data_IF_045964356169
#
_entry.id   IF_045964356169
#
_cell.length_a   1.000
_cell.length_b   1.000
_cell.length_c   1.000
_cell.angle_alpha   90.00
_cell.angle_beta   90.00
_cell.angle_gamma   90.00
#
_symmetry.space_group_name_H-M   'P 1'
#
loop_
_entity.id
_entity.type
_entity.pdbx_description
1 polymer ?
#
# COMPACT_ATOMS: atom_id res chain seq x y z
N UNK A 1 -20.58 -6.88 -22.14
CA UNK A 1 -20.87 -7.38 -20.73
C UNK A 1 -20.58 -6.04 -20.14
N UNK A 2 -21.73 -5.49 -18.78
CA UNK A 2 -21.15 -4.47 -18.24
C UNK A 2 -20.09 -4.94 -17.03
N UNK A 3 -19.27 -4.36 -17.02
CA UNK A 3 -18.01 -4.26 -16.13
C UNK A 3 -18.32 -5.03 -14.50
N UNK A 4 -19.41 -4.30 -14.30
CA UNK A 4 -20.29 -4.61 -12.75
C UNK A 4 -21.77 -4.50 -13.54
N UNK A 5 -22.33 -5.86 -13.27
CA UNK A 5 -23.66 -6.09 -13.56
C UNK A 5 -24.38 -5.31 -11.89
N UNK A 6 -25.25 -4.63 -12.01
CA UNK A 6 -26.43 -4.13 -11.46
C UNK A 6 -26.74 -5.09 -9.90
N UNK A 7 -26.76 -6.24 -10.33
CA UNK A 7 -27.93 -7.21 -9.79
C UNK A 7 -26.93 -7.71 -8.50
N UNK A 8 -25.79 -7.52 -9.03
CA UNK A 8 -24.99 -7.84 -7.72
C UNK A 8 -24.43 -6.68 -6.76
N UNK A 9 -25.06 -5.76 -6.95
CA UNK A 9 -24.64 -4.17 -6.17
C UNK A 9 -26.07 -4.32 -5.47
N UNK A 10 -25.77 -3.71 -4.06
CA UNK A 10 -26.76 -3.34 -3.28
C UNK A 10 -27.46 -2.23 -3.78
N UNK A 11 -28.59 -1.77 -3.90
CA UNK A 11 -30.19 -1.16 -3.80
C UNK A 11 -29.35 0.18 -3.76
N UNK A 12 -29.52 0.90 -4.79
CA UNK A 12 -28.42 2.55 -4.71
C UNK A 12 -27.25 2.58 -5.07
N UNK A 13 -26.40 1.52 -5.43
CA UNK A 13 -25.16 1.79 -5.47
C UNK A 13 -25.05 2.15 -6.77
N UNK A 14 -24.36 2.77 -7.12
CA UNK A 14 -23.99 3.32 -8.70
C UNK A 14 -22.24 2.78 -8.95
N UNK A 15 -22.30 2.26 -10.19
CA UNK A 15 -21.12 1.42 -11.05
C UNK A 15 -19.57 1.65 -10.38
N UNK A 16 -19.63 3.53 -10.35
CA UNK A 16 -18.76 4.14 -10.44
C UNK A 16 -18.10 4.32 -8.79
N UNK A 17 -19.32 3.93 -7.83
CA UNK A 17 -18.34 3.59 -6.66
C UNK A 17 -18.27 2.67 -6.37
N UNK A 18 -18.32 1.36 -6.97
CA UNK A 18 -17.06 -0.10 -7.32
C UNK A 18 -16.52 0.50 -8.15
N UNK A 19 -16.09 1.04 -9.42
CA UNK A 19 -14.71 1.60 -10.11
C UNK A 19 -14.11 2.24 -9.25
N UNK A 20 -14.67 2.87 -8.22
CA UNK A 20 -13.90 4.27 -7.34
C UNK A 20 -13.00 3.31 -6.49
N UNK A 21 -14.10 2.18 -5.41
CA UNK A 21 -13.38 1.30 -4.57
C UNK A 21 -12.84 0.25 -5.52
N UNK A 22 -12.38 -0.33 -6.76
CA UNK A 22 -11.53 -0.94 -7.20
C UNK A 22 -10.12 -0.21 -7.79
N UNK A 23 -10.74 0.84 -7.78
CA UNK A 23 -9.32 1.92 -8.50
C UNK A 23 -8.48 2.03 -6.96
N UNK A 24 -9.20 2.41 -5.33
CA UNK A 24 -8.34 2.33 -4.66
C UNK A 24 -7.33 1.42 -4.35
N UNK A 25 -7.85 0.03 -4.56
CA UNK A 25 -7.07 -1.85 -4.78
C UNK A 25 -6.05 -1.31 -5.30
N UNK A 26 -6.15 -1.06 -6.38
CA UNK A 26 -5.09 -1.33 -7.88
C UNK A 26 -3.96 0.00 -7.22
N UNK A 27 -4.48 1.38 -6.70
CA UNK A 27 -3.31 2.12 -6.76
C UNK A 27 -2.84 1.83 -5.38
N UNK A 28 -3.10 0.96 -4.09
CA UNK A 28 -2.83 0.70 -2.44
C UNK A 28 -2.07 -0.78 -3.20
N UNK A 29 -1.92 -1.30 -4.35
CA UNK A 29 -1.24 -2.51 -4.20
C UNK A 29 0.57 -2.32 -4.69
N UNK A 30 0.59 -1.34 -5.53
CA UNK A 30 1.98 -0.75 -5.47
C UNK A 30 3.18 -0.43 -4.36
N UNK A 31 2.21 -0.09 -3.18
CA UNK A 31 3.24 -0.34 -2.09
C UNK A 31 3.58 -1.67 -1.41
N UNK A 32 2.60 -2.69 -1.53
CA UNK A 32 2.85 -4.00 -0.68
C UNK A 32 4.02 -4.53 -2.11
N UNK A 33 3.92 -4.04 -3.36
CA UNK A 33 4.74 -5.07 -4.37
C UNK A 33 5.94 -4.61 -4.54
N UNK A 34 6.05 -3.19 -4.32
CA UNK A 34 7.70 -2.28 -4.32
C UNK A 34 8.33 -2.08 -3.30
N UNK A 35 7.52 -1.10 -2.26
CA UNK A 35 7.88 -0.86 -0.72
C UNK A 35 8.29 -2.10 0.10
N UNK A 36 7.17 -3.54 -0.01
CA UNK A 36 7.39 -4.11 1.55
C UNK A 36 8.23 -5.70 0.88
N UNK A 37 8.10 -5.82 -0.87
CA UNK A 37 8.98 -7.00 -1.22
C UNK A 37 9.56 -7.27 -2.48
N UNK A 38 9.70 -5.82 -2.98
CA UNK A 38 10.54 -6.19 -4.21
C UNK A 38 11.57 -5.26 -4.02
N UNK A 39 11.56 -3.87 -3.60
CA UNK A 39 12.51 -2.73 -4.03
C UNK A 39 13.20 -2.70 -3.08
N UNK A 40 12.42 -1.74 -1.80
CA UNK A 40 12.73 -1.06 -0.58
C UNK A 40 12.76 -2.13 0.62
N UNK A 41 12.47 -3.45 0.62
CA UNK A 41 13.27 -4.35 1.38
C UNK A 41 14.63 -4.47 1.54
N UNK A 42 14.64 -5.05 -0.19
CA UNK A 42 16.29 -5.38 -0.33
C UNK A 42 17.32 -3.82 -0.48
N UNK A 43 17.12 -2.99 -0.61
CA UNK A 43 17.14 -1.60 -0.35
C UNK A 43 17.68 -1.08 1.40
N UNK A 44 16.82 -1.12 1.93
CA UNK A 44 16.86 -1.64 3.47
C UNK A 44 18.09 -2.72 4.41
N UNK A 45 17.78 -3.41 3.99
CA UNK A 45 19.06 -4.64 3.95
C UNK A 45 20.23 -4.01 3.67
N UNK A 46 20.46 -3.98 2.59
CA UNK A 46 21.94 -3.67 1.89
C UNK A 46 22.60 -2.29 1.98
N UNK A 47 21.60 -1.07 1.86
CA UNK A 47 21.94 0.09 2.07
C UNK A 47 21.58 0.70 3.15
N UNK A 48 20.38 0.65 3.77
CA UNK A 48 19.88 1.57 4.80
C UNK A 48 20.44 0.88 6.54
N UNK A 49 20.57 -0.80 6.15
CA UNK A 49 21.34 -1.41 7.48
C UNK A 49 23.01 -2.09 6.99
N UNK A 50 23.32 -1.18 5.90
CA UNK A 50 24.91 -1.60 5.48
C UNK A 50 25.24 -3.00 5.13
N UNK A 51 24.41 -3.91 5.13
CA UNK A 51 24.50 -5.36 4.98
C UNK A 51 25.03 -6.51 6.44
N UNK A 52 24.44 -5.80 7.32
CA UNK A 52 24.84 -6.34 8.36
C UNK A 52 24.14 -7.51 8.82
N UNK A 53 24.64 -8.48 9.61
CA UNK A 53 23.85 -9.91 9.63
C UNK A 53 22.78 -9.42 10.80
N UNK A 54 22.71 -8.66 11.25
CA UNK A 54 21.00 -8.39 11.72
C UNK A 54 20.24 -7.73 10.77
N UNK A 55 20.46 -7.39 10.04
CA UNK A 55 19.66 -6.34 8.88
C UNK A 55 18.58 -6.91 8.53
N UNK A 56 18.46 -8.24 8.19
CA UNK A 56 16.87 -8.96 7.88
C UNK A 56 16.13 -9.39 8.82
N UNK A 57 17.02 -9.53 10.23
CA UNK A 57 16.04 -9.72 11.54
C UNK A 57 15.56 -8.17 11.69
N UNK A 58 16.13 -6.74 11.53
CA UNK A 58 15.45 -5.89 11.82
C UNK A 58 14.37 -5.41 10.79
N UNK A 59 14.17 -5.48 9.55
CA UNK A 59 13.35 -5.27 8.73
C UNK A 59 12.10 -6.35 9.35
N UNK A 60 12.22 -7.61 9.30
CA UNK A 60 11.22 -8.38 10.03
C UNK A 60 10.51 -7.60 11.05
N UNK A 61 11.41 -7.56 12.06
CA UNK A 61 10.89 -6.67 13.37
C UNK A 61 10.08 -5.81 13.26
N UNK A 62 10.59 -4.76 12.13
CA UNK A 62 9.92 -3.26 11.81
C UNK A 62 8.47 -3.87 11.43
N UNK A 63 8.46 -4.70 10.20
CA UNK A 63 7.32 -4.97 9.95
C UNK A 63 5.75 -6.31 11.04
N UNK A 64 6.67 -6.44 11.95
CA UNK A 64 6.02 -7.44 12.97
C UNK A 64 5.68 -6.34 13.81
N UNK A 65 6.38 -5.54 14.17
CA UNK A 65 5.66 -4.30 15.41
C UNK A 65 4.75 -3.08 14.91
N UNK A 66 5.12 -3.35 13.16
CA UNK A 66 4.01 -1.98 12.30
C UNK A 66 2.80 -2.90 12.42
N UNK A 67 2.30 -4.31 12.55
CA UNK A 67 1.32 -5.64 12.12
C UNK A 67 0.79 -5.49 13.92
N UNK A 68 1.82 -5.65 15.03
CA UNK A 68 1.23 -5.65 16.23
C UNK A 68 0.38 -4.77 16.34
N UNK A 69 1.14 -3.54 16.34
CA UNK A 69 0.38 -2.04 16.44
C UNK A 69 -0.79 -2.01 16.10
N UNK A 70 -1.33 -2.32 14.49
CA UNK A 70 -2.40 -2.27 13.76
C UNK A 70 -3.41 -3.41 14.42
N UNK A 71 -3.13 -4.64 14.67
CA UNK A 71 -3.92 -5.37 15.55
C UNK A 71 -4.26 -5.07 16.66
N UNK A 72 -3.78 -4.35 17.54
CA UNK A 72 -4.00 -3.51 18.68
C UNK A 72 -5.08 -2.80 18.49
N UNK A 73 -4.75 -1.24 17.67
CA UNK A 73 -5.66 -0.14 17.20
C UNK A 73 -6.94 -0.55 16.29
N UNK A 74 -6.73 -1.11 14.96
CA UNK A 74 -7.44 -1.53 14.35
C UNK A 74 -9.04 -1.73 15.14
N UNK A 75 -9.26 -2.17 15.82
CA UNK A 75 -10.89 -2.67 16.80
C UNK A 75 -11.25 -1.05 17.09
N UNK A 76 -10.65 -0.40 17.65
CA UNK A 76 -10.93 0.82 18.26
C UNK A 76 -11.30 1.93 16.66
N UNK A 77 -9.69 1.60 16.06
CA UNK A 77 -10.12 2.93 14.71
C UNK A 77 -11.56 2.30 13.89
N UNK A 78 -11.85 0.92 13.50
CA UNK A 78 -12.95 0.64 13.58
C UNK A 78 -14.32 0.92 13.66
N UNK A 79 -14.08 0.64 14.94
CA UNK A 79 -15.34 1.31 15.81
C UNK A 79 -15.59 2.98 15.48
N UNK A 80 -14.86 3.30 15.97
CA UNK A 80 -14.72 5.16 15.94
C UNK A 80 -14.97 5.10 14.50
N UNK A 81 -15.08 4.42 13.27
CA UNK A 81 -14.85 4.39 11.86
C UNK A 81 -16.48 4.25 11.21
N UNK A 82 -17.13 3.79 11.83
CA UNK A 82 -18.66 3.44 12.34
C UNK A 82 -19.65 3.78 12.77
N UNK A 83 -19.05 4.28 13.88
CA UNK A 83 -20.08 5.15 15.14
C UNK A 83 -20.40 6.47 14.61
N UNK A 84 -19.19 7.31 13.93
CA UNK A 84 -19.06 8.47 13.54
C UNK A 84 -19.62 8.67 11.89
N UNK A 85 -19.87 7.58 11.12
CA UNK A 85 -19.82 7.54 10.23
C UNK A 85 -19.24 8.19 8.99
N UNK A 86 -17.38 7.60 9.49
CA UNK A 86 -16.13 8.83 9.15
C UNK A 86 -15.54 7.56 8.22
N UNK A 87 -15.59 6.71 7.38
CA UNK A 87 -15.15 5.52 7.12
C UNK A 87 -14.02 6.09 5.60
N UNK A 88 -14.56 7.13 5.25
CA UNK A 88 -14.10 7.97 3.99
C UNK A 88 -13.03 8.91 4.13
N UNK A 89 -13.30 9.61 5.45
CA UNK A 89 -12.25 11.08 5.88
C UNK A 89 -11.23 10.12 6.46
N UNK A 90 -11.02 8.88 7.27
CA UNK A 90 -10.21 7.84 7.69
C UNK A 90 -9.44 7.58 6.54
N UNK A 91 -9.94 6.93 5.33
CA UNK A 91 -9.51 6.00 4.50
C UNK A 91 -8.44 7.16 3.81
N UNK A 92 -8.73 8.53 3.60
CA UNK A 92 -8.53 9.75 3.03
C UNK A 92 -7.07 10.03 3.65
N UNK A 93 -7.77 9.79 4.66
CA UNK A 93 -6.17 10.82 6.08
C UNK A 93 -5.28 9.41 6.52
N UNK A 94 -5.28 7.92 6.34
CA UNK A 94 -4.28 6.86 6.20
C UNK A 94 -3.93 7.08 5.14
N UNK A 95 -4.09 7.04 3.86
CA UNK A 95 -3.26 7.73 2.47
C UNK A 95 -2.77 8.60 2.50
N UNK A 96 -3.35 9.66 2.86
CA UNK A 96 -2.15 10.47 2.70
C UNK A 96 -0.47 10.33 3.36
N UNK A 97 -1.05 10.10 4.83
CA UNK A 97 0.06 9.67 5.45
C UNK A 97 1.04 8.66 5.18
N UNK A 98 0.73 7.67 3.80
CA UNK A 98 0.99 6.31 4.24
C UNK A 98 1.83 7.24 2.91
N UNK A 99 1.22 8.04 1.78
CA UNK A 99 2.07 8.49 0.62
C UNK A 99 3.56 9.50 1.46
N UNK A 100 2.45 10.07 2.46
CA UNK A 100 3.71 10.94 2.82
C UNK A 100 5.37 10.20 3.43
N UNK A 101 4.89 9.21 3.85
CA UNK A 101 5.86 8.46 4.57
C UNK A 101 6.71 7.56 3.65
N UNK A 102 6.05 6.83 2.59
CA UNK A 102 6.73 6.38 1.63
C UNK A 102 7.21 7.42 0.69
N UNK A 103 6.68 8.96 0.40
CA UNK A 103 8.08 10.13 -0.14
C UNK A 103 9.10 10.25 0.90
N UNK A 104 8.66 9.85 2.11
CA UNK A 104 9.88 9.95 3.06
C UNK A 104 10.81 8.68 3.10
N UNK A 105 10.54 7.68 2.54
CA UNK A 105 11.86 6.60 2.46
C UNK A 105 12.35 7.03 0.94
N UNK A 106 12.23 7.63 0.03
CA UNK A 106 13.11 8.17 -0.77
C UNK A 106 13.97 8.87 -0.18
N UNK A 107 13.84 9.46 0.84
CA UNK A 107 15.40 10.17 1.44
C UNK A 107 16.47 9.50 2.17
N UNK A 108 16.25 7.81 2.37
CA UNK A 108 16.49 7.03 3.01
C UNK A 108 17.76 6.91 2.47
N UNK A 109 19.16 7.44 2.72
CA UNK A 109 20.59 6.86 2.27
C UNK A 109 21.26 5.70 3.42
N UNK A 110 22.73 5.92 3.17
CA UNK A 110 23.54 5.28 3.61
C UNK A 110 23.92 5.09 5.66
N UNK A 111 23.21 4.09 6.47
CA UNK A 111 22.92 3.90 7.49
C UNK A 111 22.15 4.82 8.13
N UNK A 112 20.73 5.97 7.43
CA UNK A 112 19.79 5.93 7.57
C UNK A 112 19.16 5.06 8.28
N UNK A 113 19.09 4.02 9.26
CA UNK A 113 18.14 3.12 9.84
C UNK A 113 16.92 3.94 10.59
N UNK A 114 17.43 4.72 11.28
CA UNK A 114 15.92 5.20 11.50
C UNK A 114 15.02 5.74 11.13
N UNK A 115 15.49 6.90 9.98
CA UNK A 115 14.55 7.15 9.34
C UNK A 115 13.33 6.42 8.34
N UNK A 116 14.21 5.26 8.01
CA UNK A 116 14.21 3.60 7.59
C UNK A 116 13.35 3.63 8.54
N UNK A 117 13.11 3.10 9.56
CA UNK A 117 12.75 2.20 10.53
C UNK A 117 11.37 3.38 10.72
N UNK A 118 11.37 4.56 10.79
CA UNK A 118 10.05 5.20 11.21
C UNK A 118 9.18 5.90 10.04
N UNK A 119 9.84 5.90 8.79
CA UNK A 119 9.23 6.01 7.65
C UNK A 119 8.20 5.05 7.04
N UNK A 120 8.95 3.52 7.48
CA UNK A 120 8.35 1.98 7.38
C UNK A 120 7.26 1.72 8.39
N UNK A 121 7.48 1.73 9.46
CA UNK A 121 6.70 2.13 10.54
C UNK A 121 5.28 2.58 9.88
N UNK A 122 5.09 3.65 10.09
CA UNK A 122 4.26 4.86 9.79
C UNK A 122 3.60 4.12 8.11
N UNK A 123 4.52 4.32 7.01
CA UNK A 123 3.68 4.06 6.19
C UNK A 123 2.82 2.35 6.28
N UNK A 124 3.40 1.46 6.85
CA UNK A 124 3.08 -0.20 6.79
C UNK A 124 1.53 -0.09 7.76
N UNK A 125 1.45 1.19 8.65
CA UNK A 125 0.53 0.84 9.81
C UNK A 125 -0.43 1.84 9.06
N UNK A 126 -0.39 2.90 8.23
CA UNK A 126 -1.33 3.34 7.30
C UNK A 126 -2.16 2.69 6.24
N UNK A 127 -0.70 2.17 5.68
CA UNK A 127 -1.71 0.51 4.39
C UNK A 127 -2.34 0.23 5.00
N UNK A 128 -1.85 -0.94 5.74
CA UNK A 128 -3.14 -1.53 6.93
C UNK A 128 -4.58 -0.92 6.85
N UNK A 129 -4.45 0.40 7.52
CA UNK A 129 -5.44 0.64 7.91
C UNK A 129 -6.14 1.08 6.92
N UNK A 130 -5.92 1.96 5.73
CA UNK A 130 -6.01 1.58 4.56
C UNK A 130 -6.89 0.41 3.91
N UNK A 131 -6.30 -0.54 3.65
CA UNK A 131 -6.93 -2.05 3.12
C UNK A 131 -7.82 -2.58 4.33
N UNK A 132 -8.17 -2.30 5.51
CA UNK A 132 -9.30 -2.70 6.48
C UNK A 132 -10.21 -2.05 5.93
N UNK A 133 -10.03 -0.92 6.13
CA UNK A 133 -11.22 0.74 5.87
C UNK A 133 -11.58 0.07 4.45
N UNK A 134 -10.93 -0.01 3.33
CA UNK A 134 -11.34 -0.55 2.07
C UNK A 134 -12.30 -1.83 2.10
N UNK A 135 -11.75 -2.65 2.84
CA UNK A 135 -12.32 -3.96 2.94
C UNK A 135 -13.79 -3.86 3.64
N UNK A 136 -13.99 -2.94 4.46
CA UNK A 136 -15.23 -2.06 5.13
C UNK A 136 -16.40 -1.53 4.29
N UNK A 137 -15.88 -1.62 2.81
CA UNK A 137 -16.96 -0.67 1.59
C UNK A 137 -17.62 -1.98 1.37
N UNK A 138 -16.86 -3.18 1.49
CA UNK A 138 -17.39 -4.09 0.77
C UNK A 138 -19.03 -4.55 1.34
N UNK A 139 -19.13 -5.10 1.95
CA UNK A 139 -20.98 -5.22 2.42
C UNK A 139 -21.70 -3.82 2.01
N UNK A 140 -21.76 -2.91 2.22
CA UNK A 140 -21.98 -1.63 1.46
C UNK A 140 -22.32 -1.15 0.26
N UNK A 141 -21.62 -2.10 -0.70
CA UNK A 141 -21.47 -1.79 -2.08
C UNK A 141 -22.43 -3.19 -2.51
N UNK A 142 -21.96 -4.27 -1.85
CA UNK A 142 -22.17 -5.75 -2.59
C UNK A 142 -23.40 -6.22 -1.92
N UNK A 143 -24.64 -7.51 -2.81
CA UNK A 143 -25.37 -7.68 -2.23
C UNK A 143 -24.67 -9.06 -1.26
N UNK A 144 -25.18 -9.61 -0.34
CA UNK A 144 -24.58 -10.93 0.53
C UNK A 144 -23.83 -11.95 -0.61
N UNK A 145 -24.80 -12.54 -1.32
CA UNK A 145 -24.48 -13.83 -2.39
C UNK A 145 -23.48 -13.21 -3.22
N UNK A 146 -23.25 -12.03 -3.36
CA UNK A 146 -22.45 -11.64 -4.79
C UNK A 146 -21.06 -10.66 -4.19
N UNK A 147 -21.01 -10.97 -2.52
CA UNK A 147 -19.60 -10.41 -2.27
C UNK A 147 -18.27 -11.01 -2.69
N UNK A 148 -17.98 -12.10 -2.85
CA UNK A 148 -17.15 -12.92 -3.74
C UNK A 148 -16.77 -12.79 -4.76
N UNK A 149 -17.75 -12.20 -5.71
CA UNK A 149 -17.84 -11.58 -6.89
C UNK A 149 -17.66 -10.46 -6.72
N UNK A 150 -17.98 -9.40 -6.19
CA UNK A 150 -17.39 -7.74 -5.95
C UNK A 150 -15.79 -8.06 -5.76
N UNK A 151 -15.78 -8.83 -4.84
CA UNK A 151 -14.46 -8.84 -3.50
C UNK A 151 -13.57 -9.03 -5.19
N UNK A 152 -13.58 -10.15 -5.88
CA UNK A 152 -12.95 -10.95 -7.02
C UNK A 152 -12.53 -9.50 -8.33
N UNK A 153 -13.29 -8.84 -8.34
CA UNK A 153 -13.37 -7.58 -9.25
C UNK A 153 -11.92 -6.51 -8.30
N UNK A 154 -12.26 -6.38 -7.59
CA UNK A 154 -11.44 -5.15 -6.53
C UNK A 154 -9.78 -5.93 -6.77
N UNK A 155 -9.41 -7.47 -6.10
CA UNK A 155 -8.62 -7.77 -6.36
C UNK A 155 -7.69 -7.99 -8.18
N UNK A 156 -8.97 -7.87 -8.90
CA UNK A 156 -8.16 -7.69 -10.29
C UNK A 156 -7.72 -6.54 -10.44
N UNK A 157 -7.78 -5.40 -10.30
CA UNK A 157 -7.76 -4.28 -10.19
C UNK A 157 -6.43 -4.45 -9.51
N UNK A 158 -6.43 -4.48 -8.59
CA UNK A 158 -5.37 -4.78 -7.81
C UNK A 158 -4.17 -5.44 -8.32
N UNK A 159 -4.06 -6.63 -8.72
CA UNK A 159 -3.05 -7.07 -9.48
C UNK A 159 -2.93 -6.13 -10.27
N UNK A 160 -3.45 -5.64 -11.44
CA UNK A 160 -2.92 -5.27 -12.54
C UNK A 160 -2.52 -3.41 -12.05
N UNK A 161 -2.34 -3.03 -10.74
CA UNK A 161 -1.84 -1.91 -10.28
C UNK A 161 -0.43 -2.55 -9.63
N UNK A 162 -0.12 -3.24 -8.79
CA UNK A 162 0.72 -3.63 -8.44
C UNK A 162 1.54 -4.29 -9.33
N UNK A 163 1.38 -4.81 -10.49
CA UNK A 163 1.94 -5.00 -11.91
C UNK A 163 2.42 -3.87 -12.78
N UNK A 164 1.74 -2.88 -12.60
CA UNK A 164 1.99 -1.55 -13.27
C UNK A 164 3.08 -0.44 -12.63
N UNK A 165 2.97 -0.93 -11.32
CA UNK A 165 3.53 -0.03 -10.27
C UNK A 165 5.46 -0.65 -10.11
N UNK A 166 5.21 -2.02 -10.28
CA UNK A 166 6.36 -2.70 -10.20
C UNK A 166 6.99 -2.58 -12.38
N UNK A 167 6.47 -2.47 -12.72
CA UNK A 167 6.70 -2.55 -14.00
C UNK A 167 7.28 -1.20 -14.87
N UNK A 168 6.72 -0.26 -13.61
CA UNK A 168 7.29 1.21 -14.08
C UNK A 168 8.80 1.20 -13.32
N UNK A 169 8.31 0.80 -11.91
CA UNK A 169 10.48 0.33 -10.83
C UNK A 169 10.83 0.07 -11.64
N UNK A 170 10.54 -1.27 -12.14
CA UNK A 170 11.74 -2.22 -12.75
C UNK A 170 12.17 -1.14 -13.97
N UNK A 171 11.45 -0.59 -14.82
CA UNK A 171 11.53 -0.31 -16.22
C UNK A 171 12.53 0.71 -16.01
N UNK A 172 12.59 1.39 -14.76
CA UNK A 172 13.19 2.64 -14.38
C UNK A 172 14.88 2.18 -13.66
N UNK A 173 14.23 1.00 -13.04
CA UNK A 173 16.00 0.43 -11.99
C UNK A 173 17.32 0.09 -13.09
N UNK A 174 16.41 -0.77 -14.31
CA UNK A 174 17.06 -1.62 -15.05
C UNK A 174 18.09 -0.04 -16.24
N UNK A 175 16.96 0.77 -16.30
CA UNK A 175 17.42 1.84 -17.21
C UNK A 175 18.67 2.64 -16.29
N UNK A 176 18.95 2.93 -14.81
CA UNK A 176 19.62 3.46 -14.48
C UNK A 176 20.71 2.42 -13.83
N UNK A 177 20.35 1.38 -13.74
CA UNK A 177 21.78 0.16 -13.58
C UNK A 177 22.26 0.73 -15.29
N UNK A 178 21.67 0.27 -16.41
CA UNK A 178 22.61 0.07 -17.69
C UNK A 178 23.49 1.60 -17.78
N UNK A 179 22.93 2.84 -17.15
CA UNK A 179 24.06 4.25 -16.73
C UNK A 179 24.90 3.78 -15.42
N UNK A 180 24.91 2.94 -14.83
CA UNK A 180 25.98 2.84 -14.13
C UNK A 180 25.73 3.82 -12.81
N UNK A 181 24.26 3.91 -12.16
CA UNK A 181 23.62 4.96 -11.06
C UNK A 181 23.86 3.56 -10.06
N UNK A 182 24.38 3.96 -8.83
CA UNK A 182 24.32 3.68 -7.41
C UNK A 182 22.98 3.16 -6.92
N UNK A 183 22.55 2.18 -6.29
CA UNK A 183 20.94 1.97 -5.78
C UNK A 183 20.51 2.77 -4.50
N UNK A 184 21.83 3.70 -4.22
CA UNK A 184 21.25 5.32 -3.40
C UNK A 184 20.72 6.22 -4.09
N UNK A 185 20.86 6.23 -5.64
CA UNK A 185 19.99 7.32 -6.44
C UNK A 185 18.98 6.66 -7.48
N UNK A 186 18.71 5.22 -7.32
CA UNK A 186 17.71 4.93 -8.25
C UNK A 186 16.20 4.48 -6.74
N UNK A 187 16.88 3.93 -6.08
CA UNK A 187 15.67 3.29 -5.41
C UNK A 187 14.91 4.64 -4.26
N UNK A 188 15.58 5.98 -4.19
CA UNK A 188 14.51 7.06 -3.86
C UNK A 188 13.66 7.46 -5.08
N UNK A 189 13.75 7.32 -6.34
CA UNK A 189 12.85 7.73 -7.25
C UNK A 189 11.77 6.62 -7.69
N UNK A 190 11.86 5.39 -7.23
CA UNK A 190 10.57 3.88 -7.00
C UNK A 190 10.03 4.61 -6.27
N UNK A 191 10.67 4.96 -5.05
CA UNK A 191 9.74 5.30 -3.39
C UNK A 191 9.06 6.47 -4.26
N UNK A 192 9.31 7.40 -5.11
CA UNK A 192 8.65 8.64 -5.15
C UNK A 192 7.46 8.01 -6.80
N UNK A 193 7.71 6.66 -7.66
CA UNK A 193 6.83 6.07 -8.66
C UNK A 193 5.69 5.71 -7.96
N UNK A 194 6.33 4.86 -6.87
CA UNK A 194 4.92 4.16 -5.70
C UNK A 194 4.24 5.06 -4.91
N UNK A 195 4.56 6.39 -4.29
CA UNK A 195 3.83 7.55 -4.19
C UNK A 195 3.02 8.10 -4.99
N UNK A 196 3.44 8.08 -6.22
CA UNK A 196 2.97 9.03 -7.49
C UNK A 196 1.70 7.85 -7.93
N UNK A 197 1.63 6.90 -7.77
CA UNK A 197 0.69 5.82 -8.18
C UNK A 197 -0.19 5.50 -6.95
N UNK A 198 0.09 5.60 -5.80
CA UNK A 198 -0.56 5.07 -5.16
C UNK A 198 -2.12 6.79 -4.91
#
# INVERSE_FOLDING_TARGET
MALFPQEALNDGVRKREVFGWAMYDFANSGYTTVVLTAVFNTYFVGVAAQGADWATLAWTLVIAASSLLVMLTMPALGAYADMHARKKALLGMTTAICVAATVALALVGRGDLWIAVVAMVISNVCYSYGESLTAAFLPELARPHSMGRVSGWGWSFGYFGGMLSLGLCLSYVLWAQARGLPATEFVPVTMLITASVY
#
